data_IF_588638667330
#
_entry.id   IF_588638667330
#
_cell.length_a   1.000
_cell.length_b   1.000
_cell.length_c   1.000
_cell.angle_alpha   90.00
_cell.angle_beta   90.00
_cell.angle_gamma   90.00
#
_symmetry.space_group_name_H-M   'P 1'
#
loop_
_entity.id
_entity.type
_entity.pdbx_description
1 polymer ?
#
# COMPACT_ATOMS: atom_id res chain seq x y z
N UNK A 1 -36.68 2.66 74.14
CA UNK A 1 -36.78 3.47 72.89
C UNK A 1 -38.07 2.50 72.00
N UNK A 2 -38.22 3.67 71.06
CA UNK A 2 -39.25 3.41 69.91
C UNK A 2 -39.72 2.31 69.19
N UNK A 3 -40.34 1.75 68.80
CA UNK A 3 -41.80 1.79 68.44
C UNK A 3 -42.12 1.80 66.77
N UNK A 4 -43.12 0.70 66.83
CA UNK A 4 -43.53 0.31 65.57
C UNK A 4 -44.57 1.33 64.68
N UNK A 5 -44.66 1.69 63.76
CA UNK A 5 -46.49 1.50 62.95
C UNK A 5 -45.64 2.33 60.96
N UNK A 6 -46.70 1.69 60.37
CA UNK A 6 -46.28 1.75 58.75
C UNK A 6 -47.48 3.03 58.40
N UNK A 7 -47.70 2.95 56.76
CA UNK A 7 -48.67 3.09 56.04
C UNK A 7 -48.09 4.50 55.28
N UNK A 8 -49.04 4.55 53.60
CA UNK A 8 -49.64 5.73 53.20
C UNK A 8 -48.70 6.43 52.56
N UNK A 9 -48.81 5.77 51.09
CA UNK A 9 -49.76 6.15 50.06
C UNK A 9 -49.66 7.92 48.90
N UNK A 10 -49.83 8.27 47.89
CA UNK A 10 -50.75 9.08 47.19
C UNK A 10 -49.73 10.03 46.42
N UNK A 11 -50.39 9.69 45.37
CA UNK A 11 -50.94 11.17 43.99
C UNK A 11 -49.46 11.86 44.09
N UNK A 12 -49.31 11.69 42.18
CA UNK A 12 -49.72 12.49 40.72
C UNK A 12 -50.53 13.51 41.24
N UNK A 13 -49.92 14.41 40.42
CA UNK A 13 -50.47 16.27 39.85
C UNK A 13 -49.62 16.01 38.58
N UNK A 14 -50.12 16.10 37.40
CA UNK A 14 -51.23 16.59 37.06
C UNK A 14 -50.85 18.05 36.69
N UNK A 15 -50.95 18.54 34.90
CA UNK A 15 -51.27 19.55 34.70
C UNK A 15 -50.43 20.98 34.41
N UNK A 16 -50.72 21.12 33.12
CA UNK A 16 -50.84 22.36 32.79
C UNK A 16 -49.58 22.59 31.55
N UNK A 17 -49.59 22.83 30.29
CA UNK A 17 -50.72 23.44 29.57
C UNK A 17 -50.39 25.21 29.71
N UNK A 18 -49.93 25.70 28.28
CA UNK A 18 -50.56 26.36 27.18
C UNK A 18 -50.03 26.92 26.05
N UNK A 19 -50.38 27.02 25.02
CA UNK A 19 -50.46 27.12 23.40
C UNK A 19 -49.37 28.07 23.17
N UNK A 20 -48.86 27.57 21.85
CA UNK A 20 -49.91 28.25 20.48
C UNK A 20 -49.55 29.33 20.17
N UNK A 21 -48.37 29.78 18.61
CA UNK A 21 -48.58 31.10 18.06
C UNK A 21 -48.13 30.87 16.38
N UNK A 22 -49.03 31.08 15.15
CA UNK A 22 -48.53 30.94 13.84
C UNK A 22 -48.87 32.29 13.41
N UNK A 23 -47.37 32.36 12.33
CA UNK A 23 -47.63 33.26 11.27
C UNK A 23 -47.41 34.88 11.08
N UNK A 24 -47.23 36.11 10.15
CA UNK A 24 -47.65 35.67 8.63
C UNK A 24 -46.29 36.07 8.05
N UNK A 25 -46.82 36.07 6.34
CA UNK A 25 -45.92 36.35 5.07
C UNK A 25 -45.98 37.74 4.66
N UNK A 26 -45.06 37.81 3.36
CA UNK A 26 -45.20 38.93 2.77
C UNK A 26 -44.13 38.68 1.82
N UNK A 27 -44.41 39.36 0.82
CA UNK A 27 -44.94 39.95 -0.60
C UNK A 27 -43.79 40.37 -1.44
N UNK A 28 -44.31 40.56 -2.70
CA UNK A 28 -43.43 40.39 -4.20
C UNK A 28 -42.82 41.87 -4.19
N UNK A 29 -41.81 42.00 -4.99
CA UNK A 29 -41.18 43.35 -5.97
C UNK A 29 -40.42 42.42 -6.54
N UNK A 30 -39.85 42.33 -8.10
CA UNK A 30 -40.23 43.16 -9.45
C UNK A 30 -38.55 43.59 -9.58
N UNK A 31 -37.87 43.55 -10.53
CA UNK A 31 -37.10 44.10 -11.58
C UNK A 31 -35.53 43.75 -11.15
N UNK A 32 -35.27 43.23 -12.21
CA UNK A 32 -33.94 43.60 -13.09
C UNK A 32 -33.24 43.01 -13.89
N UNK A 33 -33.66 43.11 -15.56
CA UNK A 33 -33.54 42.83 -16.43
C UNK A 33 -31.90 43.36 -17.29
N UNK A 34 -30.95 43.54 -16.97
CA UNK A 34 -30.34 44.45 -17.86
C UNK A 34 -28.72 43.99 -17.81
N UNK A 35 -28.58 42.98 -17.03
CA UNK A 35 -26.66 42.16 -17.00
C UNK A 35 -26.98 40.69 -17.99
N UNK A 36 -27.48 41.02 -19.46
CA UNK A 36 -27.53 39.53 -20.27
C UNK A 36 -26.56 39.94 -21.16
N UNK A 37 -26.63 41.14 -21.88
CA UNK A 37 -26.22 41.64 -23.22
C UNK A 37 -24.98 41.45 -23.24
N UNK A 38 -24.17 42.09 -22.04
CA UNK A 38 -22.65 42.37 -22.03
C UNK A 38 -21.87 41.13 -22.52
N UNK A 39 -22.17 40.02 -22.12
CA UNK A 39 -21.59 38.54 -22.29
C UNK A 39 -21.36 37.78 -23.26
N UNK A 40 -22.54 37.96 -24.17
CA UNK A 40 -22.71 37.39 -25.74
C UNK A 40 -21.88 38.33 -26.62
N UNK A 41 -21.86 39.28 -26.30
CA UNK A 41 -20.91 40.13 -27.44
C UNK A 41 -19.07 39.54 -27.15
N UNK A 42 -18.96 39.65 -26.31
CA UNK A 42 -17.28 39.31 -25.52
C UNK A 42 -16.86 37.97 -26.90
N UNK A 43 -17.85 36.94 -26.59
CA UNK A 43 -17.89 35.79 -26.99
C UNK A 43 -17.57 35.26 -28.83
N UNK A 44 -17.79 36.77 -29.24
CA UNK A 44 -17.89 36.44 -30.91
C UNK A 44 -16.59 37.11 -31.52
N UNK A 45 -15.76 38.07 -30.32
CA UNK A 45 -14.39 38.22 -31.11
C UNK A 45 -13.61 37.79 -31.10
N UNK A 46 -13.83 36.31 -30.02
CA UNK A 46 -12.77 35.73 -29.51
C UNK A 46 -12.53 34.29 -30.88
N UNK A 47 -13.10 34.29 -31.27
CA UNK A 47 -13.75 33.27 -32.60
C UNK A 47 -13.14 33.63 -33.78
N UNK A 48 -12.62 34.39 -34.25
CA UNK A 48 -11.76 34.37 -35.41
C UNK A 48 -10.12 34.62 -36.08
N UNK A 49 -9.47 34.35 -34.43
CA UNK A 49 -7.99 34.49 -34.83
C UNK A 49 -6.99 32.78 -34.48
N UNK A 50 -7.32 31.56 -35.27
CA UNK A 50 -6.43 30.73 -35.72
C UNK A 50 -6.79 30.18 -36.75
N UNK A 51 -5.91 30.58 -37.73
CA UNK A 51 -5.44 30.24 -38.91
C UNK A 51 -4.72 28.89 -38.61
N UNK A 52 -4.80 27.55 -39.48
CA UNK A 52 -4.29 26.18 -39.41
C UNK A 52 -3.00 26.52 -40.28
N UNK A 53 -1.78 26.47 -39.48
CA UNK A 53 -0.28 26.20 -39.74
C UNK A 53 -0.44 24.58 -40.18
N UNK A 54 0.10 24.28 -41.29
CA UNK A 54 0.68 23.28 -42.13
C UNK A 54 1.81 22.99 -41.46
N UNK A 55 2.21 21.73 -40.85
CA UNK A 55 3.26 21.17 -40.65
C UNK A 55 3.36 19.92 -40.83
N UNK A 56 3.59 18.93 -42.18
CA UNK A 56 4.20 17.77 -42.44
C UNK A 56 5.09 17.54 -42.22
N UNK A 57 5.40 16.37 -42.00
CA UNK A 57 6.79 15.65 -41.56
C UNK A 57 7.24 15.41 -40.25
N UNK A 58 7.33 14.19 -39.86
CA UNK A 58 7.53 13.91 -38.55
C UNK A 58 7.04 13.46 -37.52
N UNK A 59 5.58 13.01 -37.41
CA UNK A 59 4.43 12.67 -36.49
C UNK A 59 4.93 11.40 -35.60
N UNK A 60 5.15 10.30 -36.50
CA UNK A 60 4.81 8.51 -36.10
C UNK A 60 5.45 8.10 -35.52
N UNK A 61 6.72 9.12 -35.22
CA UNK A 61 7.78 7.63 -33.87
C UNK A 61 7.56 8.18 -32.46
N UNK A 62 6.85 10.07 -32.38
CA UNK A 62 7.08 10.52 -31.11
C UNK A 62 5.81 10.36 -30.54
N UNK A 63 4.95 9.51 -30.82
CA UNK A 63 3.50 9.76 -30.20
C UNK A 63 3.43 8.71 -29.28
N UNK A 64 4.03 7.38 -29.35
CA UNK A 64 4.22 6.50 -28.37
C UNK A 64 4.94 6.34 -27.08
N UNK A 65 6.33 7.61 -27.23
CA UNK A 65 6.99 6.84 -26.06
C UNK A 65 6.01 8.58 -25.40
N UNK A 66 5.85 9.44 -25.78
CA UNK A 66 5.19 10.72 -25.54
C UNK A 66 3.82 10.11 -24.59
N UNK A 67 3.13 9.44 -25.13
CA UNK A 67 1.83 9.07 -24.68
C UNK A 67 2.06 8.02 -23.33
N UNK A 68 2.85 6.98 -23.60
CA UNK A 68 3.72 6.15 -22.20
C UNK A 68 4.01 7.42 -20.85
N UNK A 69 4.62 8.08 -21.19
CA UNK A 69 5.23 9.24 -20.30
C UNK A 69 4.03 10.07 -19.58
N UNK A 70 3.28 10.60 -20.52
CA UNK A 70 1.75 11.15 -19.94
C UNK A 70 0.98 10.64 -19.78
N UNK A 71 0.81 8.89 -19.97
CA UNK A 71 -0.06 8.13 -18.60
C UNK A 71 0.76 7.89 -18.20
N UNK A 72 1.87 7.57 -17.79
CA UNK A 72 2.71 7.33 -16.29
C UNK A 72 1.97 8.91 -15.82
N UNK A 73 2.62 9.67 -16.32
CA UNK A 73 2.30 11.40 -15.60
C UNK A 73 0.98 11.45 -14.52
N UNK A 74 -0.10 11.00 -15.46
CA UNK A 74 -1.25 11.16 -15.47
C UNK A 74 -1.94 10.17 -14.10
N UNK A 75 -1.74 8.90 -14.29
CA UNK A 75 -1.34 8.09 -13.35
C UNK A 75 -0.76 8.18 -11.96
N UNK A 76 0.43 8.64 -11.90
CA UNK A 76 1.26 9.89 -10.70
C UNK A 76 0.06 10.61 -9.90
N UNK A 77 -0.14 11.82 -11.01
CA UNK A 77 -1.08 13.04 -10.82
C UNK A 77 -2.46 12.46 -9.96
N UNK A 78 -3.19 11.57 -9.88
CA UNK A 78 -4.89 11.15 -9.50
C UNK A 78 -4.75 10.86 -8.03
N UNK A 79 -5.39 11.83 -7.69
CA UNK A 79 -5.88 11.99 -5.99
C UNK A 79 -5.80 10.68 -5.33
N UNK A 80 -5.11 10.31 -4.68
CA UNK A 80 -4.72 9.29 -4.14
C UNK A 80 -5.44 8.36 -3.10
N UNK A 81 -6.17 7.54 -3.61
CA UNK A 81 -7.14 6.49 -3.28
C UNK A 81 -6.48 5.42 -2.82
N UNK A 82 -7.30 4.90 -1.25
CA UNK A 82 -5.94 3.44 -0.75
C UNK A 82 -5.81 2.85 -1.67
N UNK A 83 -6.74 2.11 -2.63
CA UNK A 83 -6.01 1.05 -3.80
C UNK A 83 -5.29 1.81 -4.57
N UNK A 84 -5.37 2.71 -5.28
CA UNK A 84 -4.81 3.36 -6.08
C UNK A 84 -2.81 3.79 -5.86
N UNK A 85 -2.88 4.15 -4.61
CA UNK A 85 -1.64 3.94 -3.46
C UNK A 85 -1.16 2.41 -3.57
N UNK A 86 -1.95 1.61 -3.23
CA UNK A 86 -1.61 0.03 -3.05
C UNK A 86 -1.01 -0.42 -4.65
N UNK A 87 -1.86 -0.01 -5.52
CA UNK A 87 -1.49 -0.37 -7.05
C UNK A 87 -0.08 0.76 -7.58
N UNK A 88 0.21 1.62 -7.15
CA UNK A 88 1.50 2.12 -7.30
C UNK A 88 2.74 1.56 -6.87
N UNK A 89 2.28 0.79 -5.28
CA UNK A 89 3.38 0.07 -4.51
C UNK A 89 3.56 -1.43 -5.46
N UNK A 90 2.84 -2.33 -5.95
CA UNK A 90 2.68 -3.55 -6.50
C UNK A 90 3.70 -3.17 -8.08
N UNK A 91 3.09 -1.79 -8.72
CA UNK A 91 3.96 -1.73 -10.00
C UNK A 91 5.77 -1.18 -9.56
N UNK A 92 5.77 -0.58 -8.38
CA UNK A 92 7.23 0.04 -7.88
C UNK A 92 7.82 -1.91 -7.38
N UNK A 93 6.89 -2.46 -6.94
CA UNK A 93 7.61 -3.73 -6.52
C UNK A 93 8.49 -4.68 -7.71
N UNK A 94 7.48 -4.30 -8.80
CA UNK A 94 8.25 -5.75 -10.02
C UNK A 94 9.58 -5.50 -10.10
N UNK A 95 9.86 -4.14 -10.82
CA UNK A 95 11.72 -4.16 -11.17
C UNK A 95 12.55 -4.59 -9.47
N UNK A 96 11.97 -4.27 -8.92
CA UNK A 96 12.35 -4.60 -7.35
C UNK A 96 12.60 -6.10 -7.18
N UNK A 97 11.48 -7.08 -8.13
CA UNK A 97 11.02 -8.53 -8.10
C UNK A 97 12.25 -8.94 -9.35
N UNK A 98 12.20 -8.07 -10.05
CA UNK A 98 13.29 -8.84 -11.17
C UNK A 98 14.08 -8.74 -11.17
N UNK A 99 15.15 -7.87 -10.46
CA UNK A 99 15.87 -7.39 -9.91
C UNK A 99 16.46 -8.57 -9.15
N UNK A 100 16.14 -8.73 -7.97
CA UNK A 100 16.22 -10.01 -6.92
C UNK A 100 16.17 -11.16 -7.92
N UNK A 101 15.23 -11.77 -8.56
CA UNK A 101 15.26 -12.65 -9.38
C UNK A 101 16.39 -13.07 -9.95
N UNK A 102 17.20 -11.96 -10.58
CA UNK A 102 18.33 -12.08 -11.54
C UNK A 102 19.34 -12.35 -10.21
N UNK A 103 19.54 -11.66 -9.02
CA UNK A 103 20.68 -11.95 -8.04
C UNK A 103 20.22 -13.52 -7.23
N UNK A 104 19.12 -13.81 -6.89
CA UNK A 104 18.72 -14.97 -5.99
C UNK A 104 18.56 -15.82 -7.07
N UNK A 105 18.08 -15.68 -8.51
CA UNK A 105 17.68 -17.00 -9.03
C UNK A 105 16.12 -16.86 -9.28
N UNK A 106 15.94 -17.83 -9.80
CA UNK A 106 14.48 -18.68 -10.45
C UNK A 106 13.65 -19.04 -8.90
N UNK A 107 14.29 -19.15 -7.75
CA UNK A 107 13.80 -19.70 -6.48
C UNK A 107 13.10 -18.88 -5.72
N UNK A 108 13.08 -17.49 -5.95
CA UNK A 108 12.60 -16.28 -5.27
C UNK A 108 11.64 -16.04 -5.95
N UNK A 109 11.52 -16.81 -7.13
CA UNK A 109 9.92 -16.33 -7.98
C UNK A 109 8.76 -17.34 -6.99
N UNK A 110 9.43 -18.82 -6.89
CA UNK A 110 8.52 -19.71 -6.33
C UNK A 110 8.30 -19.15 -4.82
N UNK A 111 9.50 -18.81 -4.21
CA UNK A 111 9.06 -18.00 -3.42
C UNK A 111 7.44 -16.85 -3.03
N UNK A 112 7.97 -15.68 -4.04
CA UNK A 112 6.33 -14.99 -4.31
C UNK A 112 5.46 -15.30 -4.78
N UNK A 113 5.27 -16.54 -5.48
CA UNK A 113 4.45 -17.43 -6.21
C UNK A 113 3.74 -18.06 -4.73
N UNK A 114 4.45 -18.76 -4.01
CA UNK A 114 4.39 -19.15 -3.17
C UNK A 114 2.97 -18.58 -1.61
N UNK A 115 3.81 -17.54 -1.24
CA UNK A 115 3.36 -16.70 -0.05
C UNK A 115 1.81 -15.84 -1.07
N UNK A 116 2.11 -15.48 -2.26
CA UNK A 116 0.62 -15.02 -2.75
C UNK A 116 -0.31 -16.09 -2.49
N UNK A 117 -0.15 -16.90 -2.86
CA UNK A 117 -0.93 -18.55 -3.16
C UNK A 117 -1.92 -18.63 -1.95
N UNK A 118 -0.53 -18.75 -0.39
CA UNK A 118 -0.99 -18.60 0.60
C UNK A 118 -2.02 -17.67 1.55
N UNK A 119 -1.37 -16.49 0.93
CA UNK A 119 -1.80 -14.53 0.91
C UNK A 119 -3.58 -15.02 0.75
N UNK A 120 -3.55 -15.61 -0.48
CA UNK A 120 -4.78 -15.24 -0.72
C UNK A 120 -5.76 -16.42 -0.32
N UNK A 121 -5.10 -18.14 -0.06
CA UNK A 121 -5.93 -18.81 0.94
C UNK A 121 -6.23 -18.57 2.45
N UNK A 122 -5.36 -17.41 2.97
CA UNK A 122 -5.09 -17.22 4.28
C UNK A 122 -6.73 -16.05 4.50
N UNK A 123 -6.69 -15.00 3.58
CA UNK A 123 -7.33 -13.94 3.80
C UNK A 123 -8.80 -14.51 3.37
N UNK A 124 -9.06 -15.55 2.11
CA UNK A 124 -10.46 -16.04 1.84
C UNK A 124 -10.72 -16.79 3.07
N UNK A 125 -10.05 -17.90 3.16
CA UNK A 125 -10.54 -18.35 4.99
C UNK A 125 -11.05 -17.45 5.56
N UNK A 126 -10.64 -16.70 6.26
CA UNK A 126 -10.71 -15.47 7.32
C UNK A 126 -12.00 -14.59 6.67
N UNK A 127 -12.09 -14.09 5.25
CA UNK A 127 -13.83 -13.59 4.92
C UNK A 127 -14.72 -14.43 5.10
N UNK A 128 -14.45 -15.95 4.89
CA UNK A 128 -15.01 -17.33 4.77
C UNK A 128 -15.53 -17.28 6.33
N UNK A 129 -14.54 -17.30 7.30
CA UNK A 129 -15.11 -17.39 8.69
C UNK A 129 -15.84 -16.73 9.33
N UNK A 130 -15.59 -15.20 8.93
CA UNK A 130 -16.26 -13.94 9.56
C UNK A 130 -17.80 -13.80 8.46
N UNK A 131 -18.26 -15.20 7.83
CA UNK A 131 -19.01 -14.57 6.85
C UNK A 131 -19.73 -13.52 6.04
N UNK A 132 -18.34 -12.84 5.36
CA UNK A 132 -17.83 -11.63 4.40
C UNK A 132 -17.99 -12.32 3.17
N UNK A 133 -18.36 -11.41 2.12
CA UNK A 133 -18.00 -11.86 0.89
C UNK A 133 -16.83 -12.28 0.19
N UNK A 134 -16.15 -13.56 -0.11
CA UNK A 134 -15.21 -13.69 -0.17
C UNK A 134 -14.70 -13.31 -1.46
N UNK A 135 -13.79 -12.15 -1.36
CA UNK A 135 -13.13 -10.96 -2.41
C UNK A 135 -11.51 -11.29 -1.94
N UNK A 136 -10.44 -12.53 -2.01
CA UNK A 136 -9.24 -12.18 -1.39
C UNK A 136 -8.47 -11.09 -2.60
N UNK A 137 -7.76 -10.57 -1.85
CA UNK A 137 -7.03 -9.02 -2.68
C UNK A 137 -7.58 -7.77 -3.45
N UNK A 138 -9.32 -8.14 -2.57
CA UNK A 138 -9.82 -6.54 -2.95
C UNK A 138 -8.93 -5.38 -2.55
N UNK A 139 -8.48 -5.70 -1.70
CA UNK A 139 -7.81 -4.23 -1.27
C UNK A 139 -6.52 -4.30 -1.79
N UNK A 140 -6.14 -4.93 -2.49
CA UNK A 140 -4.50 -4.97 -2.93
C UNK A 140 -3.41 -4.61 -2.00
N UNK A 141 -3.65 -4.79 -0.22
CA UNK A 141 -2.57 -4.96 0.49
C UNK A 141 -1.80 -6.03 0.92
N UNK A 142 -2.83 -7.18 0.67
CA UNK A 142 -2.41 -8.68 0.65
C UNK A 142 -1.14 -9.27 -0.28
N UNK A 143 -1.19 -8.58 -1.95
CA UNK A 143 -0.32 -8.91 -2.58
C UNK A 143 0.75 -8.55 -1.79
N UNK A 144 0.91 -7.07 -1.64
CA UNK A 144 2.49 -6.31 -1.27
C UNK A 144 2.65 -6.85 -0.19
N UNK A 145 1.93 -7.53 0.95
CA UNK A 145 2.48 -7.80 2.22
C UNK A 145 3.23 -9.25 2.04
N UNK A 146 2.58 -10.41 0.87
CA UNK A 146 3.39 -11.27 0.59
C UNK A 146 4.38 -10.87 -0.01
N UNK A 147 4.54 -10.33 -1.03
CA UNK A 147 5.76 -9.90 -1.85
C UNK A 147 7.08 -9.70 -0.84
N UNK A 148 6.31 -8.20 -0.03
CA UNK A 148 7.13 -7.65 1.11
C UNK A 148 8.00 -8.99 2.05
N UNK A 149 7.51 -10.38 2.24
CA UNK A 149 7.44 -10.95 2.82
C UNK A 149 8.67 -12.17 2.00
N UNK A 150 8.03 -12.14 0.83
CA UNK A 150 9.04 -13.46 -0.40
C UNK A 150 10.43 -12.65 -0.25
N UNK A 151 10.33 -11.35 -0.63
CA UNK A 151 11.83 -10.45 -0.81
C UNK A 151 12.31 -10.66 0.59
N UNK A 152 12.11 -10.55 1.63
CA UNK A 152 12.60 -10.74 3.18
C UNK A 152 13.30 -12.15 3.23
N UNK A 153 12.73 -13.10 2.89
CA UNK A 153 12.48 -14.44 3.20
C UNK A 153 14.36 -14.90 2.22
N UNK A 154 14.81 -15.89 2.88
CA UNK A 154 16.25 -15.72 2.29
C UNK A 154 15.70 -17.14 0.69
N UNK A 155 15.98 -17.29 0.02
CA UNK A 155 15.91 -18.19 -1.47
C UNK A 155 15.53 -19.30 -1.04
N UNK A 156 16.82 -19.79 -0.26
CA UNK A 156 17.13 -21.16 -0.03
C UNK A 156 16.29 -21.78 1.04
N UNK A 157 15.66 -21.04 1.81
CA UNK A 157 14.47 -21.55 2.93
C UNK A 157 13.74 -22.31 2.17
N UNK A 158 13.23 -23.27 3.30
CA UNK A 158 12.35 -24.14 2.63
C UNK A 158 10.88 -23.15 2.34
N UNK A 159 10.27 -23.61 1.31
CA UNK A 159 8.95 -23.59 1.17
C UNK A 159 7.98 -22.96 1.84
N UNK A 160 7.93 -23.97 2.95
CA UNK A 160 7.15 -23.85 4.32
C UNK A 160 7.02 -22.35 4.95
N UNK A 161 8.02 -22.19 5.00
CA UNK A 161 8.62 -20.84 5.75
C UNK A 161 7.72 -19.96 5.42
N UNK A 162 8.17 -19.34 3.96
CA UNK A 162 6.88 -18.06 3.70
C UNK A 162 5.54 -18.29 3.99
N UNK A 163 5.24 -19.52 3.68
CA UNK A 163 3.75 -19.85 4.42
C UNK A 163 3.38 -19.50 5.47
N UNK A 164 4.00 -20.02 6.35
CA UNK A 164 4.37 -19.71 8.18
C UNK A 164 4.30 -18.20 8.25
N UNK A 165 5.11 -17.42 7.57
CA UNK A 165 5.58 -15.75 7.89
C UNK A 165 4.17 -14.92 7.79
N UNK A 166 3.70 -15.68 5.82
CA UNK A 166 2.10 -15.15 5.29
C UNK A 166 1.11 -15.22 6.44
N UNK A 167 1.07 -16.80 7.31
CA UNK A 167 0.38 -17.28 7.95
C UNK A 167 0.03 -16.28 9.46
N UNK A 168 0.90 -15.82 9.88
CA UNK A 168 1.12 -14.64 10.82
C UNK A 168 1.20 -13.54 10.70
N UNK A 169 1.22 -13.02 9.67
CA UNK A 169 0.82 -11.40 9.17
C UNK A 169 -0.38 -11.69 8.70
N UNK A 170 -0.76 -12.06 7.86
CA UNK A 170 -2.59 -12.43 7.26
C UNK A 170 -3.59 -12.39 8.35
N UNK A 171 -3.09 -13.63 9.05
CA UNK A 171 -4.18 -14.23 10.05
C UNK A 171 -4.36 -13.09 11.50
N UNK A 172 -2.90 -13.16 12.03
CA UNK A 172 -2.76 -12.36 13.01
C UNK A 172 -2.38 -11.24 13.14
N UNK A 173 -1.44 -10.49 12.25
CA UNK A 173 -1.24 -8.90 11.94
C UNK A 173 -2.50 -8.29 11.01
N UNK A 174 -3.06 -8.84 10.21
CA UNK A 174 -3.85 -7.96 9.46
C UNK A 174 -5.96 -8.36 9.90
N UNK A 175 -5.96 -9.75 9.97
CA UNK A 175 -7.22 -10.51 9.95
C UNK A 175 -7.75 -10.20 11.35
N UNK A 176 -7.09 -10.34 12.49
CA UNK A 176 -7.69 -10.47 13.53
C UNK A 176 -7.70 -9.20 14.13
N UNK A 177 -7.38 -8.13 13.59
CA UNK A 177 -7.98 -6.95 14.07
C UNK A 177 -8.88 -6.09 12.75
N UNK A 178 -9.18 -7.21 12.12
CA UNK A 178 -10.35 -6.94 11.00
C UNK A 178 -10.31 -6.09 10.06
N UNK A 179 -8.88 -6.45 9.33
CA UNK A 179 -8.48 -5.79 7.95
C UNK A 179 -7.80 -4.87 7.91
N UNK A 180 -8.04 -3.90 7.00
CA UNK A 180 -7.00 -3.56 5.97
C UNK A 180 -7.30 -1.93 6.91
N UNK A 181 -6.41 -0.67 7.66
CA UNK A 181 -6.89 0.43 8.10
C UNK A 181 -6.63 0.41 9.35
N UNK A 182 -7.04 -0.77 10.17
CA UNK A 182 -7.06 -1.22 11.51
C UNK A 182 -5.82 -1.86 12.53
N UNK A 183 -4.61 -2.05 11.42
CA UNK A 183 -3.56 -3.03 11.12
C UNK A 183 -2.60 -2.01 12.77
N UNK A 184 -2.66 -2.42 13.84
CA UNK A 184 -1.60 -1.89 14.81
C UNK A 184 -0.14 -1.88 14.73
N UNK A 185 0.38 -2.96 13.91
CA UNK A 185 1.33 -2.96 13.46
C UNK A 185 1.49 -3.13 11.68
N UNK A 186 2.83 -2.94 10.92
CA UNK A 186 2.77 -3.73 9.84
C UNK A 186 2.87 -5.17 9.68
N UNK A 187 2.11 -5.66 8.82
CA UNK A 187 1.57 -6.91 8.65
C UNK A 187 2.76 -7.63 7.89
N UNK A 188 3.39 -6.67 7.54
CA UNK A 188 4.85 -7.72 6.79
C UNK A 188 6.17 -8.11 7.29
N UNK A 189 6.48 -6.94 8.16
CA UNK A 189 7.32 -7.11 8.98
C UNK A 189 7.03 -8.21 10.71
N UNK A 190 5.54 -7.83 10.62
CA UNK A 190 5.08 -8.86 11.95
C UNK A 190 5.18 -10.30 11.57
N UNK A 191 5.01 -10.90 9.79
CA UNK A 191 5.33 -12.26 10.08
C UNK A 191 6.81 -12.13 9.44
N UNK A 192 7.62 -11.58 9.16
CA UNK A 192 8.68 -11.14 9.30
C UNK A 192 9.94 -11.66 10.35
N UNK A 193 9.31 -11.13 11.36
CA UNK A 193 9.76 -10.73 12.81
C UNK A 193 9.44 -12.45 13.84
N UNK A 194 8.53 -12.72 12.91
CA UNK A 194 7.77 -14.19 13.47
C UNK A 194 8.83 -15.24 13.56
N UNK A 195 8.82 -15.15 12.47
CA UNK A 195 10.08 -16.27 11.37
C UNK A 195 11.18 -16.21 11.54
N UNK A 196 11.83 -15.10 11.84
CA UNK A 196 13.19 -14.40 12.11
C UNK A 196 13.60 -14.76 13.98
N UNK A 197 12.53 -15.28 14.52
CA UNK A 197 12.66 -15.64 15.73
C UNK A 197 12.25 -17.09 15.70
N UNK A 198 11.07 -17.49 15.37
CA UNK A 198 10.66 -18.70 15.46
C UNK A 198 11.86 -19.98 14.67
N UNK A 199 13.03 -19.56 13.55
CA UNK A 199 12.98 -20.30 12.74
C UNK A 199 14.51 -19.49 12.31
N UNK A 200 15.40 -19.31 13.18
CA UNK A 200 16.72 -18.53 12.70
C UNK A 200 17.73 -19.33 11.86
N UNK A 201 17.50 -20.61 12.17
CA UNK A 201 18.29 -21.18 11.60
C UNK A 201 18.05 -21.46 9.80
N UNK A 202 17.14 -21.59 9.49
CA UNK A 202 16.26 -21.32 8.09
C UNK A 202 16.54 -19.98 7.30
N UNK A 203 16.51 -18.90 8.71
CA UNK A 203 16.81 -17.31 7.97
C UNK A 203 18.51 -17.21 7.55
N UNK A 204 19.36 -17.94 8.58
CA UNK A 204 20.32 -17.90 8.41
C UNK A 204 21.73 -18.75 7.74
N UNK A 205 20.96 -19.74 7.03
CA UNK A 205 21.84 -20.81 6.46
C UNK A 205 22.82 -20.58 5.45
N UNK A 206 22.39 -19.49 4.65
CA UNK A 206 23.08 -19.05 3.22
C UNK A 206 24.47 -18.44 3.93
N UNK A 207 24.75 -17.74 4.93
CA UNK A 207 25.71 -16.34 5.31
C UNK A 207 27.15 -17.68 5.66
N UNK A 208 26.46 -19.24 5.99
CA UNK A 208 27.24 -19.84 6.12
C UNK A 208 28.61 -20.27 4.89
N UNK A 209 27.54 -20.46 3.92
CA UNK A 209 28.30 -21.31 2.28
C UNK A 209 28.22 -20.70 1.43
N UNK A 210 27.55 -19.66 0.76
CA UNK A 210 27.85 -18.54 -0.09
C UNK A 210 28.81 -17.55 0.01
N UNK A 211 29.44 -17.11 1.26
CA UNK A 211 30.23 -15.94 0.85
C UNK A 211 29.43 -14.92 1.87
N UNK A 212 30.19 -14.85 2.99
CA UNK A 212 29.94 -13.83 4.08
C UNK A 212 29.30 -12.29 3.37
N UNK A 213 28.10 -11.94 3.70
CA UNK A 213 27.89 -10.96 3.77
C UNK A 213 28.60 -9.42 4.13
N UNK A 214 28.48 -8.34 3.39
CA UNK A 214 29.65 -7.05 3.29
C UNK A 214 29.92 -7.11 4.80
N UNK A 215 28.51 -7.07 5.79
CA UNK A 215 28.66 -6.94 7.42
C UNK A 215 29.23 -8.05 8.24
N UNK A 216 28.54 -9.56 7.52
CA UNK A 216 29.50 -10.36 8.21
C UNK A 216 31.12 -10.28 8.20
N UNK A 217 31.59 -9.77 7.24
CA UNK A 217 33.16 -9.76 6.67
C UNK A 217 33.32 -8.53 8.07
N UNK A 218 32.82 -7.74 7.76
CA UNK A 218 33.27 -6.67 8.75
C UNK A 218 33.20 -6.83 10.33
N UNK A 219 32.12 -7.80 10.72
CA UNK A 219 32.17 -8.08 12.04
C UNK A 219 33.20 -9.40 12.83
N UNK A 220 33.54 -9.94 11.60
CA UNK A 220 34.51 -11.26 11.97
C UNK A 220 35.78 -10.60 11.66
N UNK A 221 36.07 -9.52 10.54
CA UNK A 221 37.33 -9.19 10.34
C UNK A 221 37.99 -7.63 10.54
N UNK A 222 37.17 -7.24 11.63
CA UNK A 222 37.12 -5.75 11.79
C UNK A 222 38.93 -5.08 12.67
N UNK A 223 39.29 -6.07 12.75
CA UNK A 223 41.25 -6.19 12.27
C UNK A 223 42.06 -5.45 11.12
N UNK A 224 41.62 -5.38 9.85
CA UNK A 224 42.20 -5.46 9.28
C UNK A 224 42.40 -3.86 8.54
N UNK A 225 43.22 -3.54 7.48
CA UNK A 225 43.56 -2.13 7.37
C UNK A 225 42.07 -2.45 6.26
N UNK A 226 41.39 -0.73 5.97
CA UNK A 226 40.15 -0.80 4.66
C UNK A 226 40.36 -1.16 3.34
N UNK A 227 42.27 -1.06 3.19
CA UNK A 227 42.57 -1.40 1.41
C UNK A 227 42.32 -2.58 1.68
N UNK A 228 42.55 -3.64 2.74
CA UNK A 228 42.63 -5.32 2.46
C UNK A 228 40.74 -5.53 2.39
N UNK A 229 40.06 -4.89 3.08
CA UNK A 229 39.14 -5.03 3.19
C UNK A 229 37.92 -4.45 1.95
N UNK A 230 38.42 -3.75 1.03
CA UNK A 230 38.27 -3.28 -0.50
C UNK A 230 38.63 -4.16 -1.62
N UNK A 231 39.41 -4.80 -1.43
CA UNK A 231 39.82 -5.87 -1.92
C UNK A 231 38.83 -6.99 -2.09
N UNK A 232 38.20 -7.38 -1.19
CA UNK A 232 37.36 -8.72 -0.80
C UNK A 232 36.29 -8.63 -2.03
N UNK A 233 35.86 -9.72 -2.66
CA UNK A 233 34.83 -9.93 -3.64
C UNK A 233 33.32 -9.10 -2.54
N UNK A 234 32.96 -9.72 -1.61
CA UNK A 234 32.08 -9.10 -0.74
C UNK A 234 31.90 -7.44 -0.73
N UNK A 235 33.26 -6.65 -0.92
CA UNK A 235 32.98 -5.71 -1.56
C UNK A 235 32.97 -5.14 -2.53
N UNK A 236 33.82 -5.65 -3.75
CA UNK A 236 34.12 -5.51 -5.38
C UNK A 236 33.04 -5.44 -6.18
N UNK A 237 33.32 -4.69 -7.13
CA UNK A 237 32.48 -4.15 -8.37
C UNK A 237 31.06 -5.66 -8.75
N UNK A 238 31.22 -7.48 -7.98
CA UNK A 238 30.62 -7.92 -8.49
C UNK A 238 29.75 -8.00 -7.03
N UNK A 239 30.11 -8.44 -6.11
CA UNK A 239 29.47 -8.76 -4.62
C UNK A 239 29.03 -7.14 -3.82
N UNK A 240 29.55 -5.74 -4.22
CA UNK A 240 29.02 -4.99 -4.21
C UNK A 240 27.99 -4.59 -4.91
N UNK A 241 28.01 -5.02 -6.39
CA UNK A 241 27.26 -4.34 -7.48
C UNK A 241 25.99 -4.76 -7.14
N UNK A 242 25.46 -6.36 -6.76
CA UNK A 242 24.28 -7.02 -6.24
C UNK A 242 23.02 -6.24 -5.41
N UNK A 243 24.29 -5.62 -4.46
CA UNK A 243 23.40 -4.72 -4.01
C UNK A 243 22.78 -3.58 -4.37
N UNK A 244 23.57 -3.02 -4.67
CA UNK A 244 23.43 -1.40 -5.55
C UNK A 244 22.19 -1.55 -6.74
N UNK A 245 22.77 -2.70 -7.50
CA UNK A 245 21.24 -2.56 -8.37
C UNK A 245 19.84 -3.09 -7.91
N UNK A 246 20.01 -3.62 -6.45
CA UNK A 246 18.59 -3.41 -6.16
C UNK A 246 18.28 -2.66 -5.28
N UNK A 247 19.05 -1.94 -4.70
CA UNK A 247 18.54 -0.10 -4.00
C UNK A 247 18.24 0.08 -5.10
N UNK A 248 19.21 0.38 -6.45
CA UNK A 248 18.67 1.02 -7.51
C UNK A 248 17.25 1.04 -7.96
N UNK A 249 16.75 -0.70 -8.20
CA UNK A 249 15.85 -0.88 -8.97
C UNK A 249 14.62 -0.49 -7.66
N UNK A 250 15.07 -0.33 -6.76
CA UNK A 250 13.92 -0.15 -5.44
C UNK A 250 13.62 1.39 -5.31
N UNK A 251 14.75 2.31 -5.88
CA UNK A 251 14.85 3.79 -6.25
C UNK A 251 13.91 4.04 -7.55
N UNK A 252 13.99 3.20 -8.37
CA UNK A 252 13.32 3.67 -9.75
C UNK A 252 11.67 2.82 -10.17
N UNK A 253 10.67 1.76 -8.70
CA UNK A 253 10.06 1.59 -8.45
C UNK A 253 9.48 2.59 -7.80
#
# INVERSE_FOLDING_TARGET
MHGLHPGVSERNRSRRGVRRAQAPASRRTRNDSSGRDGAAAFRRAQRTARAPSTRTGGAARQTASGAASMAVADWLGRPATAPAIMDRVLVALVPAVGVAAWCFGWLLLVHCVVALVAGAVFEALCQALRKRPVRPFADRSTPVTCLLIALGIPPSAPLWIPVVAVAVAILLAKELYGGLGRNVFNPAMAGYAAVLVAYPQSMTLVHATTGATALDVVRFRGGQTLEDLAGNPAFGMLGGAGFEWVHLAARLG
#
